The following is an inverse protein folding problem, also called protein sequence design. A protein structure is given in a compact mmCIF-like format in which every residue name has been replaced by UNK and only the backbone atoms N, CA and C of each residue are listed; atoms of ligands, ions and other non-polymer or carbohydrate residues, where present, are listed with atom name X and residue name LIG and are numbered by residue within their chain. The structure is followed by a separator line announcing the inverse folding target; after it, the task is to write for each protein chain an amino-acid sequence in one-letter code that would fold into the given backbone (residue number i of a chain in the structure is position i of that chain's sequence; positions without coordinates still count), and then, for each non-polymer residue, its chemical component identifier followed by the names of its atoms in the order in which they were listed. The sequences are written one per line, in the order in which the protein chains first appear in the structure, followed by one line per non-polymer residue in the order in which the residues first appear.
data_IF_253809402871
#
_entry.id   IF_253809402871
#
_cell.length_a   1.000
_cell.length_b   1.000
_cell.length_c   1.000
_cell.angle_alpha   90.00
_cell.angle_beta   90.00
_cell.angle_gamma   90.00
#
_symmetry.space_group_name_H-M   'P 1'
#
loop_
_entity.id
_entity.type
_entity.pdbx_description
1 polymer ?
#
# COMPACT_ATOMS: atom_id res chain seq x y z
N UNK A 1 12.54 -4.21 9.46
CA UNK A 1 13.96 -3.83 9.72
C UNK A 1 14.11 -2.66 9.61
N UNK A 2 15.00 -1.68 10.74
CA UNK A 2 15.47 -0.60 10.53
C UNK A 2 15.94 0.41 9.46
N UNK A 3 15.99 -0.29 8.74
CA UNK A 3 16.83 0.30 7.12
C UNK A 3 15.41 0.29 6.01
N UNK A 4 14.38 -0.38 6.41
CA UNK A 4 13.48 -0.02 5.23
C UNK A 4 11.89 1.21 5.71
N UNK A 5 12.41 2.13 4.80
CA UNK A 5 11.92 3.47 5.06
C UNK A 5 10.45 3.32 4.24
N UNK A 6 10.75 2.77 3.38
CA UNK A 6 9.56 2.73 2.14
C UNK A 6 9.29 1.17 1.52
N UNK A 7 7.75 1.16 1.55
CA UNK A 7 7.73 -0.18 0.83
C UNK A 7 6.77 0.00 -0.54
N UNK A 8 7.22 -0.22 -1.89
CA UNK A 8 6.61 0.30 -3.10
C UNK A 8 6.11 -1.21 -3.33
N UNK A 9 4.45 -0.98 -3.64
CA UNK A 9 3.54 -2.57 -4.06
C UNK A 9 3.32 -1.78 -5.88
N UNK A 10 4.20 -2.34 -6.96
CA UNK A 10 3.54 -1.90 -8.05
C UNK A 10 2.49 -2.69 -8.44
N UNK A 11 1.05 -2.62 -9.56
CA UNK A 11 0.49 -3.92 -10.32
C UNK A 11 0.06 -4.43 -9.67
N UNK A 12 -0.66 -4.85 -7.97
CA UNK A 12 -0.93 -5.12 -6.89
C UNK A 12 -2.44 -5.46 -7.68
N UNK A 13 -2.37 -7.05 -7.92
CA UNK A 13 -3.89 -7.38 -9.08
C UNK A 13 -4.80 -7.98 -8.16
N UNK A 14 -5.59 -7.40 -7.82
CA UNK A 14 -6.98 -8.08 -6.87
C UNK A 14 -8.50 -8.00 -7.47
N UNK A 15 -8.56 -9.38 -7.87
CA UNK A 15 -9.82 -9.63 -9.44
C UNK A 15 -9.19 -8.88 -10.44
N UNK A 16 -10.55 -7.70 -10.56
CA UNK A 16 -10.71 -7.06 -12.02
C UNK A 16 -9.86 -5.58 -11.80
N UNK A 17 -9.48 -5.50 -10.15
CA UNK A 17 -8.72 -4.37 -9.67
C UNK A 17 -7.12 -4.01 -10.03
N UNK A 18 -6.57 -3.27 -10.23
CA UNK A 18 -5.25 -3.39 -9.90
C UNK A 18 -5.16 -1.72 -9.10
N UNK A 19 -3.49 -1.91 -8.44
CA UNK A 19 -3.53 -0.64 -7.28
C UNK A 19 -1.54 -0.86 -7.09
N UNK A 20 -1.34 0.42 -7.10
CA UNK A 20 -0.05 1.08 -6.38
C UNK A 20 0.08 1.46 -5.41
N UNK A 21 0.62 1.04 -4.64
CA UNK A 21 0.63 1.57 -2.86
C UNK A 21 2.01 1.67 -2.45
N UNK A 22 2.40 2.87 -1.51
CA UNK A 22 3.17 3.26 -1.13
C UNK A 22 3.12 3.15 0.50
N UNK A 23 3.82 1.96 0.76
CA UNK A 23 3.82 1.64 2.54
C UNK A 23 5.10 3.33 2.88
N UNK A 24 5.03 3.81 3.66
CA UNK A 24 6.08 4.23 4.68
C UNK A 24 5.79 4.48 6.04
N UNK A 25 7.01 3.46 6.47
CA UNK A 25 7.34 3.73 7.83
C UNK A 25 7.19 4.50 8.84
N UNK A 26 6.60 4.82 9.76
CA UNK A 26 6.23 5.84 10.80
C UNK A 26 6.61 5.25 12.00
N UNK A 27 7.41 6.43 13.34
CA UNK A 27 7.78 6.23 14.26
C UNK A 27 6.97 5.25 15.27
N UNK A 28 5.59 4.43 14.81
CA UNK A 28 5.28 3.25 15.83
C UNK A 28 4.25 2.99 15.12
N UNK A 29 4.22 3.44 13.16
CA UNK A 29 2.91 2.54 12.80
C UNK A 29 3.32 2.72 11.50
N UNK A 30 2.45 2.38 10.36
CA UNK A 30 2.72 2.73 8.86
C UNK A 30 1.83 3.34 8.42
N UNK A 31 2.29 4.06 7.65
CA UNK A 31 1.27 5.05 6.49
C UNK A 31 0.89 4.23 5.35
N UNK A 32 -0.09 4.28 4.70
CA UNK A 32 -0.26 3.60 3.38
C UNK A 32 -1.21 4.32 2.50
N UNK A 33 -0.64 4.54 1.26
CA UNK A 33 -1.34 5.56 0.43
C UNK A 33 -1.61 4.69 -0.71
N UNK A 34 -2.73 5.08 -1.38
CA UNK A 34 -3.16 4.22 -2.80
C UNK A 34 -2.52 5.26 -3.60
N UNK A 35 -1.60 5.01 -4.51
CA UNK A 35 -0.90 6.10 -5.92
C UNK A 35 -1.54 6.00 -7.22
N UNK A 36 -2.17 4.47 -7.26
CA UNK A 36 -3.09 4.32 -8.31
C UNK A 36 -3.88 3.06 -7.71
N UNK A 37 -5.07 3.52 -8.95
CA UNK A 37 -6.37 2.20 -8.46
C UNK A 37 -6.88 2.55 -9.24
N UNK A 38 -7.17 1.09 -10.20
CA UNK A 38 -8.30 1.02 -11.28
C UNK A 38 -8.78 0.21 -10.91
N UNK A 39 -10.36 0.48 -10.93
CA UNK A 39 -11.16 -0.75 -10.64
C UNK A 39 -11.77 -0.60 -9.09
N UNK A 40 -12.78 -1.55 -8.64
CA UNK A 40 -13.03 -1.41 -7.48
C UNK A 40 -12.80 -2.04 -6.59
N UNK A 41 -11.48 -1.79 -5.27
CA UNK A 41 -11.18 -1.84 -4.11
C UNK A 41 -11.38 -1.44 -3.10
N UNK A 42 -11.53 -1.91 -1.67
CA UNK A 42 -11.22 -1.12 -0.66
C UNK A 42 -9.74 -2.12 0.32
N UNK A 43 -9.04 -0.94 0.20
CA UNK A 43 -8.01 -0.98 1.48
C UNK A 43 -8.01 -0.87 2.87
N UNK A 44 -8.03 -2.09 3.25
CA UNK A 44 -8.14 -1.47 5.33
C UNK A 44 -7.39 -2.04 5.96
N UNK A 45 -6.78 -1.31 6.65
CA UNK A 45 -5.41 -1.28 7.56
C UNK A 45 -5.70 -1.85 9.30
N UNK A 46 -5.43 -3.78 9.10
CA UNK A 46 -5.23 -4.06 10.43
C UNK A 46 -3.77 -3.43 11.24
N UNK A 47 -3.93 -2.47 12.24
CA UNK A 47 -3.27 -2.99 13.63
C UNK A 47 -3.10 -4.14 14.40
#
# INVERSE_FOLDING_TARGET
PDFLEEIRINGLRVRDTNLDLLFTKQEKDVAINIIRREGPATVVVVK
#
